data_IF_915770712275
#
_entry.id   IF_915770712275
#
_cell.length_a   1.000
_cell.length_b   1.000
_cell.length_c   1.000
_cell.angle_alpha   90.00
_cell.angle_beta   90.00
_cell.angle_gamma   90.00
#
_symmetry.space_group_name_H-M   'P 1'
#
loop_
_entity.id
_entity.type
_entity.pdbx_description
1 polymer ?
#
# COMPACT_ATOMS: atom_id res chain seq x y z
N UNK A 1 -16.68 -2.46 -13.04
CA UNK A 1 -16.56 -2.56 -11.32
C UNK A 1 -17.42 -3.71 -11.22
N UNK A 2 -16.15 -4.68 -10.29
CA UNK A 2 -16.42 -6.11 -9.44
C UNK A 2 -16.61 -6.10 -8.29
N UNK A 3 -17.47 -6.14 -8.37
CA UNK A 3 -17.75 -6.18 -6.17
C UNK A 3 -16.99 -7.60 -5.58
N UNK A 4 -16.53 -7.23 -4.22
CA UNK A 4 -16.08 -8.05 -3.65
C UNK A 4 -16.76 -8.46 -2.42
N UNK A 5 -16.16 -8.31 -1.16
CA UNK A 5 -16.99 -8.74 0.52
C UNK A 5 -16.67 -7.58 1.07
N UNK A 6 -15.48 -6.68 0.21
CA UNK A 6 -14.91 -5.40 0.69
C UNK A 6 -14.62 -4.49 -0.28
N UNK A 7 -14.40 -3.25 -0.69
CA UNK A 7 -14.07 -2.32 -1.33
C UNK A 7 -14.10 -3.01 -3.37
N UNK A 8 -14.92 -2.58 -3.75
CA UNK A 8 -15.20 -2.86 -4.73
C UNK A 8 -13.58 -2.55 -6.41
N UNK A 9 -13.04 -3.68 -6.81
CA UNK A 9 -12.11 -3.86 -7.67
C UNK A 9 -12.82 -2.85 -9.33
N UNK A 10 -11.80 -2.06 -10.13
CA UNK A 10 -12.21 -1.49 -10.80
C UNK A 10 -11.01 -2.50 -11.74
N UNK A 11 -11.69 -3.07 -12.54
CA UNK A 11 -11.64 -3.89 -13.88
C UNK A 11 -11.81 -2.89 -15.29
N UNK A 12 -10.75 -2.59 -15.89
CA UNK A 12 -10.77 -2.56 -17.64
C UNK A 12 -9.95 -3.32 -18.20
N UNK A 13 -10.39 -3.38 -19.42
CA UNK A 13 -9.48 -4.09 -20.51
C UNK A 13 -9.52 -3.22 -21.85
N UNK A 14 -8.52 -3.47 -22.92
CA UNK A 14 -8.50 -3.34 -24.08
C UNK A 14 -7.59 -4.39 -24.75
N UNK A 15 -8.32 -5.41 -25.31
CA UNK A 15 -7.69 -6.29 -26.13
C UNK A 15 -8.09 -6.58 -27.36
N UNK A 16 -7.41 -5.55 -27.97
CA UNK A 16 -7.74 -5.56 -29.77
C UNK A 16 -6.60 -5.03 -30.51
N UNK A 17 -5.44 -5.98 -29.34
CA UNK A 17 -3.93 -5.73 -30.53
C UNK A 17 -3.80 -7.40 -30.64
N UNK A 18 -4.25 -8.22 -31.96
CA UNK A 18 -3.85 -9.22 -31.76
C UNK A 18 -2.29 -9.50 -32.25
N UNK A 19 -2.26 -10.27 -31.25
CA UNK A 19 -0.82 -11.78 -31.77
C UNK A 19 -0.03 -10.78 -30.75
N UNK A 20 -0.26 -9.29 -30.02
CA UNK A 20 0.47 -9.01 -28.81
C UNK A 20 0.51 -9.22 -27.83
N UNK A 21 1.26 -9.03 -27.32
CA UNK A 21 1.30 -9.33 -25.63
C UNK A 21 -0.02 -8.65 -24.77
N UNK A 22 -0.20 -9.32 -23.56
CA UNK A 22 -1.40 -8.67 -22.47
C UNK A 22 -0.67 -8.14 -21.27
N UNK A 23 -0.66 -7.12 -21.34
CA UNK A 23 -0.19 -6.46 -19.65
C UNK A 23 -1.46 -6.33 -18.79
N UNK A 24 -0.96 -6.36 -17.56
CA UNK A 24 -1.92 -6.24 -16.46
C UNK A 24 -0.98 -5.26 -15.71
N UNK A 25 -1.85 -4.18 -15.44
CA UNK A 25 -1.83 -2.46 -14.82
C UNK A 25 -1.86 -3.13 -13.38
N UNK A 26 -1.53 -3.12 -12.54
CA UNK A 26 -2.21 -3.13 -11.22
C UNK A 26 -1.82 -1.74 -10.45
N UNK A 27 -2.97 -1.51 -9.56
CA UNK A 27 -2.56 -0.44 -8.38
C UNK A 27 -3.87 -0.65 -7.50
N UNK A 28 -3.98 0.35 -6.83
CA UNK A 28 -5.32 0.70 -6.07
C UNK A 28 -5.48 2.71 -5.77
N UNK A 29 -6.61 2.58 -5.32
CA UNK A 29 -7.36 4.02 -5.36
C UNK A 29 -7.54 4.09 -3.72
N UNK A 30 -7.69 3.21 -2.70
CA UNK A 30 -7.56 3.96 -1.33
C UNK A 30 -6.22 4.42 -0.91
N UNK A 31 -6.23 5.26 -0.06
CA UNK A 31 -5.00 5.82 0.51
C UNK A 31 -4.74 5.87 1.94
N UNK A 32 -3.64 5.90 2.71
CA UNK A 32 -3.50 6.44 3.87
C UNK A 32 -4.32 7.51 4.63
N UNK A 33 -4.72 7.32 5.73
CA UNK A 33 -5.03 8.61 6.46
C UNK A 33 -4.22 10.27 5.90
N UNK A 34 -4.76 11.17 6.29
CA UNK A 34 -4.11 12.40 6.24
C UNK A 34 -3.40 13.30 7.53
N UNK A 35 -3.50 12.19 8.73
CA UNK A 35 -2.90 12.60 10.13
C UNK A 35 -1.54 12.62 9.86
N UNK A 36 -1.56 13.37 10.66
CA UNK A 36 -1.76 14.40 11.49
C UNK A 36 -1.90 16.09 10.29
N UNK A 37 -3.19 16.51 10.69
CA UNK A 37 -3.67 17.57 9.25
C UNK A 37 -3.20 18.57 9.64
N UNK A 38 -2.66 19.32 10.81
CA UNK A 38 -2.01 20.47 11.26
C UNK A 38 -0.48 20.44 10.54
N UNK A 39 0.21 19.54 10.57
CA UNK A 39 1.52 19.42 9.45
C UNK A 39 1.37 19.90 7.98
N UNK A 40 -0.06 19.68 7.24
CA UNK A 40 -0.29 20.06 5.97
C UNK A 40 -0.45 21.81 5.44
N UNK A 41 0.66 22.34 4.60
CA UNK A 41 0.47 23.66 4.21
C UNK A 41 -0.54 23.71 3.81
N UNK A 42 -1.39 23.00 2.56
CA UNK A 42 -2.63 22.87 2.15
C UNK A 42 -3.59 21.77 2.27
N UNK A 43 -5.07 21.62 2.26
CA UNK A 43 -6.03 20.64 2.44
C UNK A 43 -5.22 19.60 1.79
N UNK A 44 -4.97 18.19 2.48
CA UNK A 44 -4.47 16.45 2.12
C UNK A 44 -5.27 16.36 0.77
N UNK A 45 -6.70 16.41 0.74
CA UNK A 45 -7.21 15.99 -0.74
C UNK A 45 -7.86 17.06 -1.36
N UNK A 46 -6.76 18.38 -1.44
CA UNK A 46 -6.98 19.43 -2.46
C UNK A 46 -5.60 18.76 -3.26
N UNK A 47 -5.64 18.55 -4.35
CA UNK A 47 -4.22 18.58 -4.94
C UNK A 47 -3.43 20.48 -5.52
N UNK A 48 -2.48 20.75 -4.96
CA UNK A 48 -2.10 21.93 -5.20
C UNK A 48 -0.57 21.58 -5.72
N UNK A 49 -0.42 21.88 -6.63
CA UNK A 49 1.00 22.24 -7.10
C UNK A 49 1.46 23.24 -6.60
N UNK A 50 2.88 23.09 -5.79
CA UNK A 50 4.15 23.67 -5.42
C UNK A 50 5.80 23.61 -6.12
N UNK A 51 6.23 24.85 -6.76
CA UNK A 51 7.06 24.03 -7.73
C UNK A 51 6.70 23.19 -8.61
N UNK A 52 7.64 22.01 -8.21
CA UNK A 52 7.35 21.00 -9.49
C UNK A 52 6.81 19.93 -9.26
N UNK A 53 5.95 19.83 -7.81
CA UNK A 53 5.58 18.64 -7.04
C UNK A 53 4.13 19.33 -7.12
N UNK A 54 3.11 18.18 -7.44
CA UNK A 54 1.66 18.30 -6.88
C UNK A 54 1.74 17.60 -5.10
N UNK A 55 1.41 18.37 -4.56
CA UNK A 55 1.23 18.20 -2.87
C UNK A 55 -0.52 17.59 -2.55
N UNK A 56 -0.81 16.14 -2.00
CA UNK A 56 -2.37 15.62 -2.13
C UNK A 56 -1.66 14.26 -1.15
N UNK A 57 -2.74 13.83 -0.46
CA UNK A 57 -2.52 12.61 -0.22
C UNK A 57 -3.42 11.53 -1.21
N UNK A 58 -2.21 10.25 -1.23
CA UNK A 58 -2.38 9.73 -2.59
C UNK A 58 -1.93 9.71 -3.94
N UNK A 59 -1.22 11.22 -3.87
CA UNK A 59 -0.63 12.20 -5.22
C UNK A 59 0.76 11.09 -5.58
N UNK A 60 1.33 9.98 -4.72
CA UNK A 60 1.73 9.20 -5.31
C UNK A 60 1.96 7.99 -4.51
N UNK A 61 0.82 7.59 -4.48
CA UNK A 61 0.46 6.67 -3.76
C UNK A 61 -0.93 5.98 -3.62
N UNK A 62 -1.40 5.78 -4.80
CA UNK A 62 -0.71 5.35 -5.63
C UNK A 62 -1.44 5.95 -6.83
N UNK A 63 -2.32 6.88 -6.75
CA UNK A 63 -3.39 7.72 -7.78
C UNK A 63 -2.54 8.14 -8.58
N UNK A 64 -1.54 8.68 -8.49
CA UNK A 64 -0.45 9.49 -9.48
C UNK A 64 0.29 8.94 -10.37
N UNK A 65 0.20 7.30 -9.86
CA UNK A 65 0.95 6.53 -10.60
C UNK A 65 -0.19 5.89 -11.96
N UNK A 66 -1.18 5.51 -10.98
CA UNK A 66 -2.11 4.59 -11.86
C UNK A 66 -3.03 5.61 -13.06
N UNK A 67 -3.34 6.97 -12.34
CA UNK A 67 -3.45 8.46 -13.65
C UNK A 67 -2.48 7.89 -14.42
N UNK A 68 -0.76 7.93 -14.40
CA UNK A 68 -0.21 7.93 -15.46
C UNK A 68 -0.08 7.20 -16.70
N UNK A 69 -0.54 5.85 -15.74
CA UNK A 69 -0.94 4.52 -17.29
C UNK A 69 -1.90 4.86 -17.67
N UNK A 70 -2.92 5.48 -16.76
CA UNK A 70 -4.33 5.73 -17.59
C UNK A 70 -4.26 6.51 -18.90
N UNK A 71 -3.41 7.38 -18.53
CA UNK A 71 -3.01 8.65 -19.67
C UNK A 71 -2.55 8.28 -20.45
N UNK A 72 -1.37 7.51 -20.15
CA UNK A 72 -0.65 7.38 -21.52
C UNK A 72 -1.26 6.08 -22.31
N UNK A 73 -2.08 5.29 -21.82
CA UNK A 73 -3.04 4.71 -22.87
C UNK A 73 -3.93 5.25 -23.53
N UNK A 74 -4.47 6.37 -23.01
CA UNK A 74 -5.27 7.35 -23.52
C UNK A 74 -4.71 8.37 -24.29
N UNK A 75 -3.51 8.90 -24.36
CA UNK A 75 -2.95 9.43 -25.31
C UNK A 75 -2.20 8.42 -26.34
N UNK A 76 -2.01 7.31 -26.15
CA UNK A 76 -1.64 6.55 -26.91
C UNK A 76 -2.60 6.67 -28.36
N UNK A 77 -3.81 5.49 -27.59
CA UNK A 77 -4.89 5.71 -28.48
C UNK A 77 -5.03 6.82 -29.23
N UNK A 78 -5.40 8.10 -28.56
CA UNK A 78 -5.51 9.19 -29.37
C UNK A 78 -4.67 9.81 -30.51
N UNK A 79 -3.12 9.34 -30.40
CA UNK A 79 -2.13 9.40 -30.90
C UNK A 79 -1.85 8.65 -32.46
N UNK A 80 -1.99 7.38 -32.05
CA UNK A 80 -1.84 6.42 -32.71
C UNK A 80 -2.65 5.73 -33.40
N UNK A 81 -3.98 5.37 -32.41
CA UNK A 81 -5.51 5.08 -33.22
C UNK A 81 -5.05 3.32 -32.66
N UNK A 82 -4.36 2.91 -32.23
CA UNK A 82 -4.23 1.68 -31.51
C UNK A 82 -3.23 1.26 -30.32
N UNK A 83 -3.96 0.44 -29.45
CA UNK A 83 -2.55 0.08 -28.37
C UNK A 83 -1.81 -0.92 -28.84
N UNK A 84 -0.47 -0.82 -28.66
CA UNK A 84 0.61 -1.70 -29.10
C UNK A 84 0.59 -3.41 -28.75
N UNK A 85 0.22 -3.12 -27.47
CA UNK A 85 -0.17 -4.53 -26.35
C UNK A 85 -1.76 -4.39 -26.38
N UNK A 86 -2.17 -5.73 -25.73
CA UNK A 86 -3.59 -5.45 -24.77
C UNK A 86 -3.44 -5.08 -23.24
N UNK A 87 -4.18 -4.20 -22.94
CA UNK A 87 -4.11 -4.70 -21.51
C UNK A 87 -5.02 -4.62 -20.60
N UNK A 88 -4.50 -5.12 -19.57
CA UNK A 88 -5.80 -4.95 -18.30
C UNK A 88 -5.02 -3.72 -17.47
N UNK A 89 -6.62 -3.31 -16.83
CA UNK A 89 -6.34 -2.59 -15.50
C UNK A 89 -7.29 -3.09 -14.13
N UNK A 90 -6.25 -3.60 -12.92
CA UNK A 90 -6.41 -3.85 -12.28
C UNK A 90 -6.61 -3.02 -11.06
N UNK A 91 -7.53 -1.93 -10.06
CA UNK A 91 -7.14 -1.37 -9.38
C UNK A 91 -8.06 -1.56 -8.37
N UNK A 92 -7.31 -1.84 -7.03
CA UNK A 92 -8.20 -1.97 -6.07
C UNK A 92 -8.39 -0.87 -5.24
N UNK A 93 -9.01 -1.26 -3.93
CA UNK A 93 -9.30 -0.02 -2.67
C UNK A 93 -9.30 -0.90 -1.43
N UNK A 94 -8.18 -1.93 -1.39
CA UNK A 94 -7.88 -2.24 0.14
C UNK A 94 -6.62 -1.94 0.46
N UNK A 95 -5.55 -1.64 -0.54
CA UNK A 95 -3.88 -1.94 -0.42
C UNK A 95 -3.78 -1.30 0.91
N UNK A 96 -3.99 -0.34 0.92
CA UNK A 96 -3.67 0.06 3.01
C UNK A 96 -4.13 -0.66 3.86
N UNK A 97 -5.14 -1.34 3.51
CA UNK A 97 -5.87 -2.57 4.74
C UNK A 97 -5.66 -3.46 4.67
N UNK A 98 -4.61 -4.21 3.72
CA UNK A 98 -3.91 -5.43 3.87
C UNK A 98 -4.37 -6.30 2.50
N UNK A 99 -4.76 -5.81 1.26
CA UNK A 99 -5.64 -6.19 0.16
C UNK A 99 -6.35 -8.08 0.28
N UNK A 100 -7.33 -7.59 1.56
CA UNK A 100 -8.12 -9.00 1.92
C UNK A 100 -9.02 -9.87 0.47
N UNK A 101 -9.29 -8.85 -0.38
CA UNK A 101 -10.59 -9.55 -1.40
C UNK A 101 -9.59 -9.82 -2.55
N UNK A 102 -7.99 -9.38 -2.57
CA UNK A 102 -7.73 -8.97 -4.16
C UNK A 102 -7.30 -11.06 -4.62
N UNK A 103 -6.64 -11.51 -3.71
CA UNK A 103 -6.27 -12.51 -3.94
C UNK A 103 -7.45 -13.90 -4.33
N UNK A 104 -8.16 -13.34 -3.94
CA UNK A 104 -9.65 -14.39 -4.00
C UNK A 104 -10.29 -13.37 -5.50
N UNK A 105 -10.25 -12.59 -5.72
CA UNK A 105 -10.61 -11.96 -7.06
C UNK A 105 -9.83 -12.35 -8.20
N UNK A 106 -8.35 -12.74 -8.32
CA UNK A 106 -7.41 -13.00 -8.89
C UNK A 106 -7.28 -14.34 -9.21
N UNK A 107 -8.08 -15.00 -7.73
CA UNK A 107 -7.73 -16.83 -8.21
C UNK A 107 -9.81 -16.65 -9.19
N UNK A 108 -10.49 -16.52 -8.68
CA UNK A 108 -11.69 -16.50 -9.37
C UNK A 108 -11.65 -16.09 -10.86
N UNK A 109 -11.18 -15.22 -11.16
CA UNK A 109 -10.55 -14.75 -12.63
C UNK A 109 -9.31 -14.58 -13.26
N UNK A 110 -8.77 -16.32 -12.72
CA UNK A 110 -7.47 -16.21 -13.57
C UNK A 110 -7.58 -16.22 -14.70
N UNK A 111 -8.39 -16.88 -15.61
CA UNK A 111 -8.65 -17.32 -17.00
C UNK A 111 -8.91 -15.91 -17.83
N UNK A 112 -9.76 -15.22 -17.53
CA UNK A 112 -10.49 -13.62 -17.58
C UNK A 112 -9.36 -12.94 -17.61
N UNK A 113 -8.39 -12.97 -16.78
CA UNK A 113 -7.40 -11.93 -16.42
C UNK A 113 -5.84 -12.43 -16.49
N UNK A 114 -5.88 -13.44 -17.74
CA UNK A 114 -4.64 -14.16 -18.29
C UNK A 114 -3.84 -12.99 -19.01
N UNK A 115 -3.06 -12.91 -18.61
CA UNK A 115 -1.67 -11.99 -18.99
C UNK A 115 -0.12 -12.63 -19.09
N UNK A 116 0.79 -11.62 -19.72
CA UNK A 116 2.31 -12.49 -20.16
C UNK A 116 3.09 -11.52 -18.98
N UNK A 117 2.68 -10.39 -19.15
CA UNK A 117 3.35 -9.23 -17.87
C UNK A 117 2.57 -8.31 -16.89
N UNK A 118 2.89 -8.58 -15.67
CA UNK A 118 2.35 -7.98 -14.47
C UNK A 118 2.97 -6.58 -13.95
N UNK A 119 2.49 -5.15 -14.61
CA UNK A 119 3.52 -4.32 -14.22
C UNK A 119 2.61 -3.42 -12.91
N UNK A 120 3.67 -2.82 -11.97
CA UNK A 120 2.95 -2.14 -11.04
C UNK A 120 3.81 -1.03 -10.65
N UNK A 121 3.26 -0.25 -10.33
CA UNK A 121 4.26 1.40 -10.33
C UNK A 121 4.12 1.92 -8.98
N UNK A 122 4.44 1.10 -7.93
CA UNK A 122 3.90 1.56 -6.71
C UNK A 122 5.60 1.60 -5.38
N UNK A 123 6.19 1.81 -6.05
CA UNK A 123 7.45 1.85 -5.68
C UNK A 123 8.16 3.22 -5.88
N UNK A 124 9.33 3.43 -4.90
CA UNK A 124 10.10 4.72 -5.66
C UNK A 124 11.08 4.72 -6.17
N UNK A 125 11.64 5.82 -7.02
CA UNK A 125 13.06 5.79 -7.63
C UNK A 125 14.26 5.72 -6.29
N UNK A 126 15.33 5.35 -7.07
CA UNK A 126 16.38 5.04 -6.12
C UNK A 126 16.67 6.40 -5.37
N UNK A 127 17.45 7.41 -5.82
CA UNK A 127 16.95 8.81 -5.72
C UNK A 127 16.85 9.79 -6.98
N UNK A 128 16.99 11.04 -6.12
CA UNK A 128 16.52 12.08 -7.18
C UNK A 128 17.25 12.34 -8.64
N UNK A 129 16.28 11.66 -9.78
CA UNK A 129 16.89 11.20 -10.87
C UNK A 129 17.81 10.07 -11.59
N UNK A 130 17.67 9.02 -10.24
CA UNK A 130 18.13 7.96 -10.55
C UNK A 130 16.72 6.76 -10.55
N UNK A 131 16.03 6.75 -11.56
CA UNK A 131 15.28 5.07 -11.69
C UNK A 131 16.06 4.01 -10.95
N UNK A 132 14.46 3.24 -10.42
CA UNK A 132 14.80 2.15 -9.75
C UNK A 132 13.61 1.52 -10.97
N UNK A 133 14.22 0.00 -10.47
CA UNK A 133 13.30 -0.99 -11.21
C UNK A 133 13.59 -2.03 -9.83
N UNK A 134 12.35 -2.13 -8.81
CA UNK A 134 12.23 -3.18 -7.90
C UNK A 134 11.97 -4.74 -8.66
N UNK A 135 12.83 -5.22 -8.26
CA UNK A 135 12.64 -6.41 -8.50
C UNK A 135 12.35 -8.03 -7.38
N UNK A 136 12.67 -7.38 -5.99
CA UNK A 136 12.14 -7.99 -5.01
C UNK A 136 10.96 -6.84 -3.59
N UNK A 137 10.40 -7.26 -3.05
CA UNK A 137 9.78 -6.29 -1.82
C UNK A 137 9.62 -7.16 -0.80
N UNK A 138 9.88 -6.86 0.57
CA UNK A 138 9.74 -7.59 1.98
C UNK A 138 8.29 -8.18 2.13
N UNK A 139 8.25 -8.84 3.10
CA UNK A 139 6.72 -9.19 3.60
C UNK A 139 6.66 -8.53 4.94
N UNK A 140 5.36 -8.38 5.15
CA UNK A 140 5.10 -7.60 6.61
C UNK A 140 4.06 -8.64 7.52
N UNK A 141 4.50 -8.24 9.30
CA UNK A 141 3.36 -9.30 10.00
C UNK A 141 3.26 -7.99 10.63
N UNK A 142 1.90 -7.65 10.69
CA UNK A 142 1.49 -6.56 11.80
C UNK A 142 0.90 -7.76 12.81
N UNK A 143 1.32 -7.36 14.05
CA UNK A 143 0.43 -7.98 15.56
C UNK A 143 0.54 -6.63 16.58
N UNK A 144 -0.89 -7.37 17.18
CA UNK A 144 -1.81 -6.51 18.08
C UNK A 144 -1.14 -7.27 19.70
N UNK A 145 -0.33 -6.33 20.30
CA UNK A 145 -0.20 -7.22 21.70
C UNK A 145 -1.49 -6.35 22.86
N UNK A 146 -2.04 -6.66 23.40
CA UNK A 146 -2.77 -6.02 24.44
C UNK A 146 -2.69 -6.67 25.81
N UNK A 147 -1.98 -5.62 26.91
CA UNK A 147 -1.70 -5.92 28.22
C UNK A 147 -2.95 -5.13 29.16
N UNK A 148 -3.47 -6.10 29.50
CA UNK A 148 -4.80 -5.32 30.58
C UNK A 148 -4.10 -5.76 32.43
N UNK A 149 -4.73 -4.43 32.50
CA UNK A 149 -4.09 -4.64 34.17
C UNK A 149 -5.04 -4.60 35.01
N UNK A 150 -5.66 -3.18 36.03
CA UNK A 150 -6.52 -3.41 36.99
C UNK A 150 -7.11 -3.01 36.00
N UNK A 151 -8.94 -3.11 36.62
CA UNK A 151 -10.45 -2.94 35.95
C UNK A 151 -9.90 -1.17 35.66
N UNK A 152 -9.95 -0.30 36.50
CA UNK A 152 -9.86 0.93 35.87
C UNK A 152 -8.39 1.72 36.59
N UNK A 153 -8.48 2.69 35.73
CA UNK A 153 -7.26 3.95 36.11
C UNK A 153 -7.14 3.83 37.51
N UNK A 154 -6.04 3.96 37.79
CA UNK A 154 -5.36 3.83 39.12
C UNK A 154 -4.61 5.40 39.60
N UNK A 155 -4.73 5.66 40.92
CA UNK A 155 -4.09 7.41 41.02
C UNK A 155 -2.63 7.05 41.32
N UNK A 156 -1.48 7.41 40.54
CA UNK A 156 -0.24 6.96 40.02
C UNK A 156 0.49 7.92 41.61
N UNK A 157 -0.22 8.65 41.95
CA UNK A 157 0.65 8.55 43.70
C UNK A 157 0.50 7.83 44.98
N UNK A 158 -0.74 7.08 44.79
CA UNK A 158 -0.87 5.96 45.84
C UNK A 158 -0.68 4.76 45.51
N UNK A 159 -0.62 4.31 44.11
CA UNK A 159 -0.28 3.10 43.83
C UNK A 159 0.96 2.93 43.19
N UNK A 160 1.44 4.07 42.91
CA UNK A 160 3.05 4.40 41.78
C UNK A 160 3.88 3.07 42.72
N UNK A 161 4.67 2.42 41.98
CA UNK A 161 5.46 1.40 42.51
C UNK A 161 5.10 0.04 43.55
N UNK A 162 3.68 0.03 43.66
CA UNK A 162 2.85 -0.89 44.77
C UNK A 162 2.62 -1.52 43.57
N UNK A 163 2.14 -2.04 42.26
CA UNK A 163 1.50 -2.62 41.18
C UNK A 163 2.01 -2.34 40.04
N UNK A 164 2.62 -3.71 39.23
CA UNK A 164 2.95 -3.34 37.75
C UNK A 164 1.53 -2.75 37.02
N UNK A 165 2.24 -1.55 36.39
CA UNK A 165 1.75 -0.63 35.29
C UNK A 165 1.83 -1.34 34.28
N UNK A 166 0.91 -0.90 33.23
CA UNK A 166 0.71 -2.08 31.93
C UNK A 166 1.28 -0.88 31.15
N UNK A 167 1.53 0.07 31.14
CA UNK A 167 2.23 0.83 30.79
C UNK A 167 3.87 0.68 30.64
N UNK A 168 4.56 0.36 31.84
CA UNK A 168 5.92 0.19 31.94
C UNK A 168 5.92 -1.24 31.22
N UNK A 169 5.24 -2.14 31.90
CA UNK A 169 5.39 -3.86 31.22
C UNK A 169 5.13 -3.71 29.78
N UNK A 170 4.39 -2.67 29.00
CA UNK A 170 4.47 -2.92 27.50
C UNK A 170 5.80 -2.28 26.88
N UNK A 171 5.90 -1.28 27.58
CA UNK A 171 7.39 -0.53 27.42
C UNK A 171 8.57 -1.86 27.21
N UNK A 172 8.53 -2.51 28.59
CA UNK A 172 9.70 -3.64 28.93
C UNK A 172 9.66 -4.15 27.69
N UNK A 173 8.58 -5.28 27.07
CA UNK A 173 8.43 -6.20 26.33
C UNK A 173 8.81 -5.33 24.86
N UNK A 174 8.01 -4.58 24.38
CA UNK A 174 8.71 -3.92 23.14
C UNK A 174 9.90 -3.47 23.46
N UNK A 175 11.12 -3.17 24.05
CA UNK A 175 12.04 -3.06 24.34
C UNK A 175 13.18 -4.21 24.18
N UNK A 176 12.40 -5.28 24.11
CA UNK A 176 13.00 -7.01 23.94
C UNK A 176 12.70 -7.38 22.80
N UNK A 177 12.13 -6.65 21.88
CA UNK A 177 11.92 -7.17 20.47
C UNK A 177 13.25 -7.08 19.41
N UNK A 178 14.39 -6.19 20.13
CA UNK A 178 15.20 -5.58 19.59
C UNK A 178 16.09 -5.39 20.26
N UNK A 179 17.74 -6.10 20.14
CA UNK A 179 18.76 -5.51 21.19
C UNK A 179 19.21 -3.94 19.94
N UNK A 180 20.48 -3.65 20.94
CA UNK A 180 21.19 -2.34 21.00
C UNK A 180 21.64 -2.10 19.27
N UNK A 181 21.95 -3.03 18.70
CA UNK A 181 22.57 -3.19 17.74
C UNK A 181 21.17 -3.59 16.48
N UNK A 182 19.62 -3.10 17.05
CA UNK A 182 18.82 -3.28 16.15
C UNK A 182 18.20 -4.89 15.80
N UNK A 183 19.06 -5.86 16.11
CA UNK A 183 18.66 -7.13 15.47
C UNK A 183 17.22 -7.50 16.43
N UNK A 184 16.64 -8.38 15.60
CA UNK A 184 15.35 -9.27 15.94
C UNK A 184 15.54 -10.22 17.49
N UNK A 185 14.99 -10.09 18.45
CA UNK A 185 15.40 -11.14 19.83
C UNK A 185 14.13 -12.30 19.70
N UNK A 186 13.39 -12.33 18.49
CA UNK A 186 12.16 -13.24 19.03
C UNK A 186 12.82 -14.79 18.91
N UNK A 187 12.72 -15.53 19.81
CA UNK A 187 13.34 -17.05 19.43
C UNK A 187 13.21 -17.63 18.26
N UNK A 188 14.08 -18.39 17.18
CA UNK A 188 13.87 -18.78 15.94
C UNK A 188 13.70 -17.92 14.67
N UNK A 189 13.58 -16.69 15.18
CA UNK A 189 13.71 -15.85 13.96
C UNK A 189 14.19 -15.85 12.72
N UNK A 190 15.71 -16.70 12.71
CA UNK A 190 16.73 -16.58 12.44
C UNK A 190 17.11 -17.90 12.07
N UNK A 191 16.36 -18.78 11.92
CA UNK A 191 16.33 -20.33 12.32
C UNK A 191 16.67 -20.55 10.60
N UNK A 192 15.76 -19.81 9.96
CA UNK A 192 15.59 -20.18 7.87
C UNK A 192 17.25 -19.75 7.46
#
# INVERSE_FOLDING_TARGET
IVETAGHPIVHGHWLKAPGAPTVMVYGHYDVQPPDPLDLWETPPFEPTVRGDAIYARGSSDDKGQMLTHIKSAQAWLKTAGSLPVNIHFVIEGEEEVGSNNLDKFLADNRDTLKCDVAVVSDTAQYAPGIPGITYGLRGILACEATLTGPHQDLHSGVFGGAIANPANQIARLIAKLHDDEGRVQIPGFYDD
#
